data_IF_176441359244
#
_entry.id   IF_176441359244
#
_cell.length_a   1.000
_cell.length_b   1.000
_cell.length_c   1.000
_cell.angle_alpha   90.00
_cell.angle_beta   90.00
_cell.angle_gamma   90.00
#
_symmetry.space_group_name_H-M   'P 1'
#
loop_
_entity.id
_entity.type
_entity.pdbx_description
1 polymer ?
#
# COMPACT_ATOMS: atom_id res chain seq x y z
N UNK A 1 11.96 -30.65 1.27
CA UNK A 1 12.76 -29.92 0.14
C UNK A 1 12.09 -29.70 -1.09
N UNK A 2 11.35 -28.73 -1.41
CA UNK A 2 10.29 -28.43 -2.36
C UNK A 2 10.80 -28.04 -3.89
N UNK A 3 10.45 -28.97 -4.87
CA UNK A 3 11.12 -29.05 -5.96
C UNK A 3 10.43 -27.61 -6.93
N UNK A 4 11.68 -27.24 -7.34
CA UNK A 4 10.91 -25.77 -8.12
C UNK A 4 9.90 -25.53 -8.65
N UNK A 5 8.77 -26.62 -8.75
CA UNK A 5 7.12 -26.69 -9.40
C UNK A 5 6.60 -26.39 -8.24
N UNK A 6 6.72 -26.43 -6.51
CA UNK A 6 5.87 -26.47 -5.80
C UNK A 6 6.24 -25.26 -4.67
N UNK A 7 6.56 -24.21 -4.80
CA UNK A 7 6.70 -22.99 -4.28
C UNK A 7 5.23 -22.28 -4.21
N UNK A 8 4.89 -21.91 -2.66
CA UNK A 8 3.35 -21.49 -2.45
C UNK A 8 3.62 -19.89 -3.29
N UNK A 9 2.60 -19.43 -3.70
CA UNK A 9 2.53 -18.22 -4.38
C UNK A 9 1.29 -17.32 -3.94
N UNK A 10 1.25 -16.19 -3.93
CA UNK A 10 -0.13 -15.51 -3.79
C UNK A 10 0.20 -14.93 -5.07
N UNK A 11 -1.23 -15.26 -5.47
CA UNK A 11 -1.63 -14.61 -6.68
C UNK A 11 -3.13 -13.72 -7.27
N UNK A 12 -3.42 -12.95 -7.88
CA UNK A 12 -4.25 -12.01 -8.53
C UNK A 12 -4.17 -11.69 -9.66
N UNK A 13 -5.67 -11.62 -10.02
CA UNK A 13 -6.32 -11.05 -11.36
C UNK A 13 -7.36 -10.24 -11.48
N UNK A 14 -7.65 -9.51 -12.45
CA UNK A 14 -8.87 -9.00 -12.92
C UNK A 14 -9.44 -9.77 -14.04
N UNK A 15 -10.70 -9.57 -13.83
CA UNK A 15 -11.92 -9.94 -15.28
C UNK A 15 -12.39 -8.85 -15.55
N UNK A 16 -12.77 -9.11 -16.79
CA UNK A 16 -13.86 -7.49 -17.56
C UNK A 16 -15.59 -7.71 -16.92
N UNK A 17 -15.81 -8.84 -16.60
CA UNK A 17 -17.27 -9.39 -16.10
C UNK A 17 -16.88 -8.66 -14.65
N UNK A 18 -15.93 -8.15 -13.75
CA UNK A 18 -15.86 -8.11 -12.20
C UNK A 18 -15.43 -7.02 -12.37
N UNK A 19 -15.38 -5.26 -13.10
CA UNK A 19 -14.37 -4.32 -12.99
C UNK A 19 -14.70 -4.02 -11.65
N UNK A 20 -13.37 -3.20 -11.27
CA UNK A 20 -12.94 -3.00 -9.63
C UNK A 20 -12.99 -3.70 -8.52
N UNK A 21 -12.93 -4.99 -8.93
CA UNK A 21 -12.14 -6.10 -8.27
C UNK A 21 -11.12 -6.77 -8.73
N UNK A 22 -10.58 -7.27 -7.40
CA UNK A 22 -9.07 -8.55 -7.88
C UNK A 22 -9.91 -10.03 -7.63
N UNK A 23 -9.39 -10.48 -7.76
CA UNK A 23 -9.74 -12.32 -7.24
C UNK A 23 -8.46 -12.77 -6.93
N UNK A 24 -8.08 -12.67 -5.33
CA UNK A 24 -6.90 -13.42 -4.90
C UNK A 24 -6.76 -14.59 -3.76
N UNK A 25 -6.03 -15.51 -4.74
CA UNK A 25 -5.79 -16.66 -4.61
C UNK A 25 -4.30 -17.40 -4.20
N UNK A 26 -4.37 -18.40 -4.09
CA UNK A 26 -3.07 -19.34 -3.74
C UNK A 26 -3.24 -20.67 -4.73
N UNK A 27 -1.60 -20.91 -4.88
CA UNK A 27 -1.32 -21.79 -6.12
C UNK A 27 0.38 -22.30 -5.13
N UNK A 28 0.31 -23.86 -5.46
CA UNK A 28 1.31 -24.09 -5.82
C UNK A 28 2.35 -24.59 -6.82
N UNK A 29 1.40 -23.98 -8.05
CA UNK A 29 1.46 -23.55 -9.65
C UNK A 29 1.99 -22.86 -9.66
N UNK A 30 1.97 -22.34 -10.86
CA UNK A 30 2.19 -20.75 -11.79
C UNK A 30 1.13 -19.73 -11.39
N UNK A 31 0.48 -19.13 -11.22
CA UNK A 31 -0.69 -18.38 -11.61
C UNK A 31 -0.70 -18.13 -12.69
N UNK A 32 -0.65 -18.40 -14.07
CA UNK A 32 -1.15 -18.72 -15.09
C UNK A 32 -1.82 -20.22 -15.64
N UNK A 33 -1.06 -21.17 -14.98
CA UNK A 33 -1.73 -22.35 -15.00
C UNK A 33 -2.86 -22.57 -13.77
N UNK A 34 -2.91 -22.08 -12.86
CA UNK A 34 -3.98 -22.37 -11.78
C UNK A 34 -5.31 -21.45 -12.70
N UNK A 35 -5.13 -20.49 -13.40
CA UNK A 35 -6.05 -19.49 -13.70
C UNK A 35 -6.72 -19.94 -15.13
N UNK A 36 -6.23 -20.76 -15.45
CA UNK A 36 -6.39 -21.83 -16.78
C UNK A 36 -7.52 -22.71 -15.85
N UNK A 37 -6.75 -23.12 -15.45
CA UNK A 37 -7.56 -24.51 -14.73
C UNK A 37 -8.75 -24.17 -14.11
N UNK A 38 -9.25 -22.75 -13.99
CA UNK A 38 -10.21 -22.45 -13.36
C UNK A 38 -11.21 -21.50 -14.13
N UNK A 39 -10.82 -21.18 -15.81
CA UNK A 39 -11.12 -21.39 -16.67
C UNK A 39 -11.50 -22.52 -17.70
N UNK A 40 -12.08 -23.32 -17.33
CA UNK A 40 -12.15 -24.96 -17.97
C UNK A 40 -12.75 -24.97 -19.45
N UNK A 41 -13.57 -24.21 -19.45
CA UNK A 41 -14.56 -23.93 -20.63
C UNK A 41 -13.46 -23.01 -21.51
N UNK A 42 -13.13 -23.43 -22.79
CA UNK A 42 -12.46 -22.63 -24.41
C UNK A 42 -13.72 -21.35 -24.36
N UNK A 43 -13.11 -20.17 -24.40
CA UNK A 43 -13.90 -19.05 -24.58
C UNK A 43 -12.54 -17.96 -26.03
N UNK A 44 -13.65 -17.48 -26.50
CA UNK A 44 -13.55 -16.68 -28.02
C UNK A 44 -12.16 -15.42 -27.40
N UNK A 45 -12.48 -15.20 -26.52
CA UNK A 45 -11.07 -14.18 -26.34
C UNK A 45 -10.80 -14.59 -24.40
N UNK A 46 -9.55 -13.63 -23.91
CA UNK A 46 -9.57 -14.32 -22.63
C UNK A 46 -9.66 -12.70 -22.25
N UNK A 47 -10.92 -12.51 -20.72
CA UNK A 47 -10.98 -11.46 -19.93
C UNK A 47 -10.60 -11.54 -18.80
N UNK A 48 -9.27 -12.61 -18.62
CA UNK A 48 -8.93 -12.29 -17.42
C UNK A 48 -7.36 -11.48 -17.66
N UNK A 49 -6.71 -10.83 -16.55
CA UNK A 49 -5.56 -11.01 -16.29
C UNK A 49 -4.88 -10.84 -15.48
N UNK A 50 -3.82 -11.96 -15.14
CA UNK A 50 -2.80 -11.70 -14.11
C UNK A 50 -2.44 -10.18 -13.80
N UNK A 51 -1.97 -9.35 -12.74
CA UNK A 51 -2.04 -8.27 -12.11
C UNK A 51 -0.94 -8.74 -10.89
N UNK A 52 -0.92 -9.56 -10.39
CA UNK A 52 0.34 -10.04 -9.26
C UNK A 52 0.21 -11.49 -9.21
N UNK A 53 1.78 -11.63 -9.05
CA UNK A 53 2.13 -13.33 -8.43
C UNK A 53 3.47 -12.79 -7.75
N UNK A 54 3.14 -13.58 -6.43
CA UNK A 54 4.18 -13.23 -5.66
C UNK A 54 4.61 -14.78 -4.38
N UNK A 55 5.62 -15.09 -4.15
CA UNK A 55 6.21 -16.10 -3.03
C UNK A 55 5.36 -15.90 -2.22
N UNK A 56 4.59 -16.81 -1.02
CA UNK A 56 3.95 -16.87 -0.62
C UNK A 56 4.96 -17.18 1.21
N UNK A 57 6.13 -16.51 1.11
CA UNK A 57 7.40 -16.71 2.49
C UNK A 57 7.41 -15.89 3.33
N UNK A 58 7.08 -15.90 4.35
CA UNK A 58 7.15 -14.64 5.45
C UNK A 58 8.83 -14.76 5.43
N UNK A 59 8.97 -13.55 6.46
CA UNK A 59 10.66 -13.37 6.54
C UNK A 59 11.67 -14.21 7.41
N UNK A 60 10.60 -14.69 8.26
CA UNK A 60 10.93 -15.91 9.47
C UNK A 60 10.64 -17.47 8.49
N UNK A 61 10.84 -17.20 7.42
CA UNK A 61 10.54 -19.01 6.39
C UNK A 61 9.40 -19.59 6.44
N UNK A 62 8.14 -19.22 7.06
CA UNK A 62 7.11 -20.17 7.29
C UNK A 62 6.17 -19.75 5.64
N UNK A 63 5.03 -20.22 5.47
CA UNK A 63 4.48 -20.07 4.57
C UNK A 63 2.75 -19.04 4.67
N UNK A 64 2.32 -18.61 4.44
CA UNK A 64 0.91 -17.86 4.31
C UNK A 64 0.17 -18.52 3.21
N UNK A 65 -1.04 -18.51 3.77
CA UNK A 65 -2.49 -19.04 2.21
C UNK A 65 -2.63 -17.54 2.07
N UNK A 66 -3.56 -17.43 1.11
CA UNK A 66 -4.80 -17.19 0.71
C UNK A 66 -5.60 -16.63 2.13
N UNK A 67 -6.07 -17.32 2.99
CA UNK A 67 -6.72 -17.32 3.72
C UNK A 67 -6.64 -16.37 4.63
N UNK A 68 -5.11 -16.65 5.02
CA UNK A 68 -4.81 -15.41 5.63
C UNK A 68 -5.08 -13.76 5.25
N UNK A 69 -4.69 -13.75 3.53
CA UNK A 69 -4.93 -12.91 3.50
C UNK A 69 -6.39 -11.94 3.46
N UNK A 70 -7.46 -13.14 2.95
CA UNK A 70 -8.71 -12.55 3.09
C UNK A 70 -8.93 -11.96 4.24
N UNK A 71 -8.54 -13.09 5.09
CA UNK A 71 -9.07 -12.36 6.75
C UNK A 71 -8.45 -10.92 6.99
N UNK A 72 -6.86 -10.44 6.61
CA UNK A 72 -6.33 -9.39 6.68
C UNK A 72 -7.03 -8.27 6.11
N UNK A 73 -7.78 -8.44 4.52
CA UNK A 73 -7.98 -7.73 3.96
C UNK A 73 -9.72 -7.35 4.39
N UNK A 74 -10.34 -8.27 5.01
CA UNK A 74 -11.48 -7.86 5.74
C UNK A 74 -11.47 -7.43 7.03
N UNK A 75 -9.99 -7.55 7.90
CA UNK A 75 -10.35 -6.71 9.15
C UNK A 75 -9.20 -5.20 8.56
N UNK A 76 -9.23 -4.91 7.54
CA UNK A 76 -8.26 -3.76 7.07
C UNK A 76 -9.66 -2.91 6.14
N UNK A 77 -10.86 -3.50 6.14
CA UNK A 77 -12.31 -2.70 5.65
C UNK A 77 -12.32 -3.00 3.89
N UNK A 78 -11.65 -4.04 3.63
CA UNK A 78 -11.72 -4.05 2.00
C UNK A 78 -13.15 -5.24 1.90
N UNK A 79 -13.84 -4.76 1.26
CA UNK A 79 -15.34 -5.56 0.79
C UNK A 79 -15.15 -6.84 -0.09
N UNK A 80 -15.10 -8.11 0.73
CA UNK A 80 -15.38 -9.11 0.31
C UNK A 80 -16.89 -9.72 -0.56
N UNK A 81 -16.90 -9.10 -1.98
CA UNK A 81 -17.85 -9.71 -2.53
C UNK A 81 -18.76 -11.00 -2.67
N UNK A 82 -17.89 -11.97 -3.43
CA UNK A 82 -17.94 -13.27 -3.32
C UNK A 82 -16.93 -14.68 -3.23
N UNK A 83 -16.49 -15.22 -2.59
CA UNK A 83 -15.49 -16.49 -2.81
C UNK A 83 -13.91 -15.49 -2.63
N UNK A 84 -13.63 -15.27 -3.48
CA UNK A 84 -12.11 -14.57 -2.99
C UNK A 84 -12.13 -13.09 -3.81
N UNK A 85 -13.07 -12.58 -4.15
CA UNK A 85 -13.28 -11.92 -5.21
C UNK A 85 -13.42 -10.24 -3.71
N UNK A 86 -12.39 -9.32 -4.38
CA UNK A 86 -12.64 -8.45 -3.13
C UNK A 86 -12.15 -7.03 -3.86
N UNK A 87 -13.32 -5.66 -3.43
CA UNK A 87 -12.61 -4.18 -4.08
C UNK A 87 -12.08 -4.20 -3.34
N UNK A 88 -10.63 -4.02 -4.02
CA UNK A 88 -9.83 -3.44 -4.04
C UNK A 88 -8.39 -3.45 -4.78
N UNK A 89 -7.66 -2.23 -4.95
CA UNK A 89 -6.62 -1.71 -5.82
C UNK A 89 -5.37 -2.98 -5.75
N UNK A 90 -4.42 -3.47 -6.54
CA UNK A 90 -3.40 -3.92 -6.54
C UNK A 90 -2.28 -3.65 -5.33
N UNK A 91 -2.20 -2.04 -5.35
CA UNK A 91 -1.41 -1.68 -4.03
C UNK A 91 -1.38 -1.99 -2.83
N UNK A 92 -3.16 -2.20 -2.48
CA UNK A 92 -3.32 -2.33 -1.47
C UNK A 92 -3.07 -3.45 -1.17
N UNK A 93 -3.32 -4.78 -1.58
CA UNK A 93 -3.20 -6.16 -2.12
C UNK A 93 -1.40 -6.42 -1.50
N UNK A 94 -0.74 -6.00 -2.22
CA UNK A 94 0.92 -5.93 -2.48
C UNK A 94 1.35 -5.01 -0.83
N UNK A 95 0.38 -4.40 -0.16
CA UNK A 95 0.56 -3.80 0.99
C UNK A 95 0.45 -4.62 2.14
N UNK A 96 -0.74 -5.18 1.76
CA UNK A 96 -1.34 -6.62 2.76
C UNK A 96 -0.82 -7.55 2.49
N UNK A 97 0.04 -8.33 1.51
CA UNK A 97 1.20 -9.27 1.19
C UNK A 97 2.51 -8.86 2.37
N UNK A 98 2.92 -7.45 1.66
CA UNK A 98 4.15 -6.91 2.64
C UNK A 98 4.29 -7.04 3.83
N UNK A 99 2.96 -6.57 4.62
CA UNK A 99 2.64 -6.82 5.85
C UNK A 99 2.92 -8.29 6.67
N UNK A 100 2.07 -9.45 5.58
CA UNK A 100 1.94 -10.90 5.96
C UNK A 100 3.24 -10.94 6.34
N UNK A 101 4.40 -10.75 5.03
CA UNK A 101 5.64 -11.65 4.92
C UNK A 101 6.59 -10.99 6.01
N UNK A 102 6.08 -9.55 6.49
CA UNK A 102 6.83 -9.16 7.38
C UNK A 102 6.42 -9.58 9.30
N UNK A 103 5.42 -10.46 9.06
CA UNK A 103 4.42 -10.68 10.70
C UNK A 103 4.03 -9.37 11.04
N UNK A 104 3.95 -8.23 10.72
CA UNK A 104 3.28 -7.19 11.06
C UNK A 104 1.66 -7.53 11.39
N UNK A 105 1.43 -7.46 12.41
CA UNK A 105 0.06 -7.58 12.88
C UNK A 105 -0.95 -6.58 12.99
N UNK A 106 -0.75 -5.28 12.25
CA UNK A 106 -1.13 -4.19 12.77
C UNK A 106 -2.72 -4.28 12.09
N UNK A 107 -3.72 -4.48 13.06
CA UNK A 107 -5.20 -5.19 12.85
C UNK A 107 -6.01 -3.51 12.53
N UNK A 108 -5.31 -2.14 13.09
CA UNK A 108 -5.48 -0.63 13.21
C UNK A 108 -5.47 -0.22 11.36
N UNK A 109 -6.84 0.14 11.16
CA UNK A 109 -7.15 0.89 9.86
C UNK A 109 -6.69 2.34 10.36
N UNK A 110 -5.23 2.91 9.50
CA UNK A 110 -4.61 4.32 9.82
C UNK A 110 -5.37 5.39 9.69
N UNK A 111 -6.85 5.00 9.86
CA UNK A 111 -8.03 6.10 9.50
C UNK A 111 -8.36 7.08 10.97
N UNK A 112 -7.47 6.91 11.96
CA UNK A 112 -7.47 8.05 13.27
C UNK A 112 -6.72 8.68 13.29
N UNK A 113 -7.53 10.01 13.24
CA UNK A 113 -7.00 11.20 13.13
C UNK A 113 -5.94 11.39 14.49
N UNK A 114 -4.89 11.40 13.47
CA UNK A 114 -3.66 11.47 14.56
C UNK A 114 -3.31 12.72 14.89
N UNK A 115 -3.73 13.80 16.20
CA UNK A 115 -2.76 14.72 16.36
C UNK A 115 -1.64 14.63 16.44
N UNK A 116 -0.58 16.04 15.78
CA UNK A 116 0.26 15.86 15.97
C UNK A 116 1.04 16.04 17.04
N UNK A 117 2.34 15.46 17.10
CA UNK A 117 3.57 14.90 18.68
C UNK A 117 4.09 16.20 18.77
N UNK A 118 4.61 16.67 19.82
CA UNK A 118 4.46 18.13 20.26
C UNK A 118 6.13 18.36 19.75
N UNK A 119 6.84 17.20 18.88
CA UNK A 119 8.53 17.55 18.09
C UNK A 119 7.62 18.05 16.78
N UNK A 120 6.65 17.28 16.21
CA UNK A 120 6.23 17.31 14.79
C UNK A 120 5.23 18.79 14.86
N UNK A 121 4.62 18.91 15.70
CA UNK A 121 4.03 20.52 16.18
C UNK A 121 5.14 21.66 16.01
N UNK A 122 6.03 21.19 16.74
CA UNK A 122 7.06 22.72 16.76
C UNK A 122 7.58 22.65 15.35
N UNK A 123 8.14 21.56 14.70
CA UNK A 123 8.65 21.71 13.16
C UNK A 123 7.72 22.26 12.30
N UNK A 124 6.50 22.12 12.38
CA UNK A 124 5.53 22.52 11.60
C UNK A 124 5.43 24.18 11.85
N UNK A 125 4.97 24.70 12.59
CA UNK A 125 4.67 25.85 13.60
C UNK A 125 6.19 26.81 12.91
N UNK A 126 7.29 26.17 13.39
CA UNK A 126 8.45 26.64 13.22
C UNK A 126 8.69 26.96 11.67
N UNK A 127 8.59 26.24 10.63
CA UNK A 127 8.44 26.21 9.15
C UNK A 127 7.72 27.26 8.91
N UNK A 128 6.26 27.19 9.14
CA UNK A 128 5.72 28.21 8.84
C UNK A 128 5.50 29.42 9.14
N UNK A 129 6.05 29.91 10.28
CA UNK A 129 6.58 30.99 10.82
C UNK A 129 7.35 31.32 9.90
N UNK A 130 8.41 31.25 9.83
CA UNK A 130 9.55 31.52 9.10
C UNK A 130 8.89 31.86 7.32
N UNK A 131 8.35 30.74 6.72
CA UNK A 131 8.07 30.93 5.24
C UNK A 131 7.04 32.19 5.39
N UNK A 132 6.46 32.53 6.68
CA UNK A 132 5.16 33.32 6.22
C UNK A 132 6.44 34.99 6.71
N UNK A 133 7.05 34.53 7.40
CA UNK A 133 8.18 36.25 7.44
C UNK A 133 8.82 36.37 6.49
N UNK A 134 9.13 35.45 5.70
CA UNK A 134 9.67 35.87 4.02
C UNK A 134 9.41 36.33 2.91
N UNK A 135 8.04 36.09 2.98
CA UNK A 135 6.91 35.79 1.90
C UNK A 135 6.83 37.10 1.21
N UNK A 136 6.95 38.47 1.66
CA UNK A 136 7.27 39.25 1.13
C UNK A 136 8.51 40.07 0.53
N UNK A 137 9.46 39.28 0.39
CA UNK A 137 10.67 39.91 0.54
C UNK A 137 11.31 39.74 -0.73
N UNK A 138 10.30 38.68 -1.67
CA UNK A 138 10.84 38.26 -3.00
C UNK A 138 11.82 36.98 -2.74
N UNK A 139 11.99 36.30 -1.62
CA UNK A 139 12.79 35.16 -1.38
C UNK A 139 11.83 34.29 -1.75
N UNK A 140 12.68 33.10 -1.79
CA UNK A 140 12.19 31.44 -2.02
C UNK A 140 12.39 30.78 -0.77
N UNK A 141 11.63 31.07 0.39
CA UNK A 141 12.06 30.24 1.56
C UNK A 141 12.34 28.68 1.30
N UNK A 142 13.67 28.44 1.81
CA UNK A 142 14.28 27.40 1.74
C UNK A 142 14.21 26.26 3.68
N UNK A 143 13.79 25.05 3.79
CA UNK A 143 13.79 24.99 5.11
C UNK A 143 14.36 23.57 4.97
N UNK A 144 15.41 23.15 6.15
CA UNK A 144 15.24 22.15 6.23
C UNK A 144 15.11 21.40 7.34
N UNK A 145 14.47 20.28 7.70
CA UNK A 145 13.81 19.21 8.39
C UNK A 145 15.29 18.35 8.79
N UNK A 146 16.47 17.98 9.79
CA UNK A 146 16.79 16.97 10.35
C UNK A 146 16.54 15.80 11.29
N UNK A 147 15.41 15.47 10.66
CA UNK A 147 14.55 15.05 11.32
C UNK A 147 15.13 13.32 11.50
N UNK A 148 15.17 12.36 12.56
CA UNK A 148 15.88 11.15 12.63
C UNK A 148 14.21 9.92 12.35
N UNK A 149 14.82 8.93 12.26
CA UNK A 149 13.75 7.78 11.84
C UNK A 149 12.54 7.85 12.59
N UNK A 150 11.44 7.74 12.02
CA UNK A 150 10.12 7.63 12.96
C UNK A 150 9.63 8.77 12.88
N UNK A 151 10.15 9.82 13.07
CA UNK A 151 9.56 11.18 13.13
C UNK A 151 8.10 11.20 12.39
N UNK A 152 7.78 10.80 11.79
CA UNK A 152 6.51 11.10 10.52
C UNK A 152 6.92 12.11 9.94
N UNK A 153 8.04 12.26 9.04
CA UNK A 153 8.14 13.05 8.13
C UNK A 153 6.70 13.66 7.29
N UNK A 154 6.24 12.64 6.87
CA UNK A 154 5.62 12.56 5.62
C UNK A 154 3.99 13.14 5.99
N UNK A 155 3.54 12.71 7.06
CA UNK A 155 2.80 13.52 8.42
C UNK A 155 2.32 15.14 8.53
N UNK A 156 4.03 14.91 8.61
CA UNK A 156 4.19 17.04 9.14
C UNK A 156 4.64 17.61 8.30
N UNK A 157 4.47 16.72 7.02
CA UNK A 157 4.98 17.48 5.56
C UNK A 157 3.25 17.91 5.62
N UNK A 158 2.23 17.24 5.34
CA UNK A 158 1.00 17.39 4.65
C UNK A 158 0.21 18.34 5.71
N UNK A 159 0.70 18.13 7.74
CA UNK A 159 0.22 19.12 8.15
C UNK A 159 1.36 20.49 7.72
N UNK A 160 1.76 21.08 7.41
CA UNK A 160 2.60 22.02 7.18
C UNK A 160 1.47 22.17 5.85
N UNK A 161 1.70 21.70 5.13
CA UNK A 161 0.93 22.12 3.84
C UNK A 161 -0.43 22.68 3.75
N UNK A 162 -1.57 22.32 4.97
CA UNK A 162 -2.71 21.90 5.52
C UNK A 162 -2.72 24.00 5.98
N UNK A 163 -1.52 23.89 7.04
CA UNK A 163 -0.99 24.94 7.84
C UNK A 163 -1.19 26.15 6.88
N UNK A 164 -0.20 25.75 5.57
CA UNK A 164 0.21 26.91 4.62
C UNK A 164 -1.03 27.66 3.76
N UNK A 165 -2.48 26.74 3.80
CA UNK A 165 -3.19 26.74 2.65
C UNK A 165 -3.06 26.21 1.45
N UNK A 166 -2.03 25.28 1.40
CA UNK A 166 -1.05 24.99 -0.42
C UNK A 166 -2.14 23.72 -0.93
N UNK A 167 -2.57 24.16 -2.05
CA UNK A 167 -3.00 22.74 -3.03
C UNK A 167 -2.59 22.62 -3.87
N UNK A 168 -1.06 22.81 -4.04
CA UNK A 168 -0.32 22.27 -4.98
C UNK A 168 0.72 21.11 -4.01
N UNK A 169 1.19 20.38 -3.93
CA UNK A 169 2.24 19.86 -3.52
C UNK A 169 3.20 19.09 -4.51
N UNK A 170 4.37 19.17 -4.39
CA UNK A 170 5.43 18.43 -5.57
C UNK A 170 6.00 17.68 -4.59
N UNK A 171 6.36 16.43 -4.55
CA UNK A 171 6.94 15.99 -3.67
C UNK A 171 7.98 15.07 -4.42
N UNK A 172 9.48 15.50 -4.26
CA UNK A 172 10.28 14.14 -4.79
C UNK A 172 11.33 13.68 -4.16
N UNK A 173 11.54 12.07 -4.45
CA UNK A 173 12.18 10.93 -4.07
C UNK A 173 12.90 10.15 -4.72
N UNK A 174 13.93 9.61 -3.55
CA UNK A 174 14.44 8.82 -4.99
C UNK A 174 14.29 7.35 -5.00
N UNK A 175 13.54 6.98 -4.31
CA UNK A 175 13.34 5.71 -3.57
C UNK A 175 12.00 5.46 -3.91
N UNK A 176 11.33 4.37 -4.55
CA UNK A 176 9.95 3.90 -5.09
C UNK A 176 9.27 3.15 -4.09
N UNK A 177 10.29 2.76 -2.46
CA UNK A 177 9.37 2.02 -1.70
C UNK A 177 8.60 3.27 -0.65
N UNK A 178 9.31 4.59 -0.89
CA UNK A 178 8.72 5.40 0.00
C UNK A 178 7.46 6.25 -0.71
N UNK A 179 7.05 5.79 -1.78
CA UNK A 179 5.91 6.33 -2.91
C UNK A 179 4.50 6.04 -2.02
N UNK A 180 4.52 4.76 -1.35
CA UNK A 180 3.16 4.66 -0.95
C UNK A 180 3.01 5.18 0.57
N UNK A 181 4.12 5.44 1.16
CA UNK A 181 3.96 6.05 2.78
C UNK A 181 3.33 7.70 2.06
N UNK A 182 3.95 7.99 1.39
CA UNK A 182 3.30 9.41 0.76
C UNK A 182 1.82 9.46 0.69
N UNK A 183 1.49 8.72 -0.12
CA UNK A 183 -0.24 8.33 -0.77
C UNK A 183 -0.87 8.13 0.53
N UNK A 184 -0.53 7.64 1.36
CA UNK A 184 -1.31 7.23 2.92
C UNK A 184 -1.64 8.12 3.69
N UNK A 185 -0.42 8.79 3.81
CA UNK A 185 -0.60 10.06 4.91
C UNK A 185 -1.30 11.32 4.15
N UNK A 186 -1.54 11.05 3.17
CA UNK A 186 -2.59 12.48 2.87
C UNK A 186 -4.39 11.96 3.18
#
# INVERSE_FOLDING_TARGET
MFTQNNIPRIYAYTDESYPDMLKVGYTTKTAAERVKEQYSTKRPHQTWEIVLEEIATREDGTYFTDHELHKRLEQKGFIREAGEWFRCSIEDLQRVILEEKRGIRNTENRSQSFGMRPEQKEAVEKTAWYFNSVKDEGVIPHFLWNAKMRFGKTFAAYQLALKMGWTKILVLTFKPAVLSAWREDL
#
